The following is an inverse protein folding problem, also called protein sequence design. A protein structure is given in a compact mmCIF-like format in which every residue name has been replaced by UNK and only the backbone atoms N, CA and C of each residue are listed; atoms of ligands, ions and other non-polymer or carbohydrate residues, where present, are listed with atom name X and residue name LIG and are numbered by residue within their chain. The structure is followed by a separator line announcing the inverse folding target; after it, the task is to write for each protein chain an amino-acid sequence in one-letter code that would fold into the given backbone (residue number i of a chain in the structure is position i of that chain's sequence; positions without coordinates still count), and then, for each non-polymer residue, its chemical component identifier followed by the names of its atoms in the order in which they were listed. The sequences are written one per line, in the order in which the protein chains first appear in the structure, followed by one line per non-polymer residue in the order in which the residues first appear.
data_IF_534939421895
#
_entry.id   IF_534939421895
#
_cell.length_a   1.000
_cell.length_b   1.000
_cell.length_c   1.000
_cell.angle_alpha   90.00
_cell.angle_beta   90.00
_cell.angle_gamma   90.00
#
_symmetry.space_group_name_H-M   'P 1'
#
loop_
_entity.id
_entity.type
_entity.pdbx_description
1 polymer ?
#
# COMPACT_ATOMS: atom_id res chain seq x y z
N UNK A 1 -18.37 -17.05 8.32
CA UNK A 1 -18.91 -18.27 9.75
C UNK A 1 -17.99 -18.33 10.47
N UNK A 2 -16.89 -17.50 11.52
CA UNK A 2 -16.23 -17.10 12.36
C UNK A 2 -16.94 -16.95 13.76
N UNK A 3 -16.12 -17.67 14.83
CA UNK A 3 -16.15 -17.14 16.10
C UNK A 3 -17.24 -18.35 17.37
N UNK A 4 -17.17 -19.02 16.93
CA UNK A 4 -18.05 -20.15 18.10
C UNK A 4 -16.77 -20.81 18.79
N UNK A 5 -15.45 -21.03 18.65
CA UNK A 5 -14.67 -21.51 19.84
C UNK A 5 -14.05 -21.14 19.95
N UNK A 6 -13.65 -19.66 19.80
CA UNK A 6 -13.15 -18.51 21.20
C UNK A 6 -13.32 -18.68 22.38
N UNK A 7 -15.22 -18.46 22.23
CA UNK A 7 -16.06 -18.44 23.60
C UNK A 7 -15.83 -19.81 24.20
N UNK A 8 -15.74 -20.93 23.50
CA UNK A 8 -15.94 -22.49 24.47
C UNK A 8 -14.42 -21.81 24.95
N UNK A 9 -13.05 -21.82 24.06
CA UNK A 9 -12.07 -21.68 25.13
C UNK A 9 -12.07 -21.31 26.16
N UNK A 10 -12.11 -19.81 26.23
CA UNK A 10 -12.49 -18.92 27.23
C UNK A 10 -13.45 -19.37 28.67
N UNK A 11 -14.41 -20.47 28.53
CA UNK A 11 -15.07 -20.84 29.72
C UNK A 11 -14.45 -21.42 30.23
N UNK A 12 -13.87 -22.75 28.98
CA UNK A 12 -13.05 -23.77 29.10
C UNK A 12 -11.54 -23.24 29.97
N UNK A 13 -10.72 -22.23 29.97
CA UNK A 13 -9.81 -21.87 30.30
C UNK A 13 -10.50 -21.54 32.20
N UNK A 14 -11.29 -20.33 32.07
CA UNK A 14 -11.91 -20.19 33.41
C UNK A 14 -12.22 -21.33 34.11
N UNK A 15 -13.18 -22.38 33.89
CA UNK A 15 -13.28 -23.50 34.87
C UNK A 15 -12.26 -23.92 35.07
N UNK A 16 -11.08 -24.31 34.84
CA UNK A 16 -9.64 -24.63 34.82
C UNK A 16 -8.83 -23.83 36.37
N UNK A 17 -9.10 -22.48 35.80
CA UNK A 17 -8.48 -21.82 37.04
C UNK A 17 -9.09 -21.61 38.12
N UNK A 18 -10.75 -21.27 38.50
CA UNK A 18 -11.43 -21.70 39.63
C UNK A 18 -11.51 -22.82 40.32
N UNK A 19 -11.18 -24.11 39.60
CA UNK A 19 -10.50 -25.28 40.28
C UNK A 19 -9.15 -25.48 40.55
N UNK A 20 -8.14 -24.86 40.15
CA UNK A 20 -6.95 -24.35 40.67
C UNK A 20 -6.46 -23.84 41.89
N UNK A 21 -7.93 -22.59 41.67
CA UNK A 21 -7.92 -21.63 43.39
C UNK A 21 -8.44 -22.28 44.48
N UNK A 22 -9.78 -23.55 44.23
CA UNK A 22 -9.90 -24.23 45.13
C UNK A 22 -8.98 -25.26 45.45
N UNK A 23 -8.42 -25.57 45.07
CA UNK A 23 -6.82 -26.87 45.41
C UNK A 23 -5.81 -26.08 46.44
N UNK A 24 -5.74 -24.91 45.78
CA UNK A 24 -4.69 -24.03 46.56
C UNK A 24 -5.28 -23.64 47.92
N UNK A 25 -6.35 -23.05 48.42
CA UNK A 25 -6.98 -22.74 49.57
C UNK A 25 -6.99 -23.58 50.53
N UNK A 26 -7.16 -25.14 49.66
CA UNK A 26 -7.08 -26.05 50.65
C UNK A 26 -5.58 -26.93 51.13
N UNK A 27 -4.85 -26.80 49.80
CA UNK A 27 -3.63 -26.92 50.48
C UNK A 27 -2.70 -25.92 51.74
N UNK A 28 -2.94 -24.82 51.16
CA UNK A 28 -2.77 -23.50 52.17
C UNK A 28 -3.88 -23.53 53.50
N UNK A 29 -5.00 -24.40 53.91
CA UNK A 29 -5.57 -24.53 55.12
C UNK A 29 -4.56 -26.16 55.97
N UNK A 30 -3.88 -26.67 55.15
CA UNK A 30 -3.02 -27.92 55.63
C UNK A 30 -1.54 -27.79 56.11
N UNK A 31 -1.04 -26.38 55.18
CA UNK A 31 0.11 -26.33 55.66
C UNK A 31 0.38 -25.41 57.28
N UNK A 32 -0.74 -25.10 57.37
CA UNK A 32 -0.76 -24.08 58.95
C UNK A 32 -1.13 -24.83 60.54
N UNK A 33 -0.96 -26.16 59.62
CA UNK A 33 -1.02 -27.16 60.89
C UNK A 33 0.17 -27.94 61.53
N UNK A 34 1.03 -27.80 62.43
CA UNK A 34 1.97 -28.74 62.93
C UNK A 34 3.24 -28.92 62.02
N UNK A 35 4.39 -28.69 62.56
CA UNK A 35 5.25 -29.34 63.72
C UNK A 35 6.49 -28.58 63.70
N UNK A 36 7.03 -27.50 64.93
CA UNK A 36 8.16 -27.16 65.31
C UNK A 36 9.49 -28.31 65.75
N UNK A 37 10.32 -28.08 65.76
CA UNK A 37 12.07 -28.56 66.17
C UNK A 37 12.17 -29.44 66.73
N UNK A 38 13.05 -30.39 66.79
CA UNK A 38 15.13 -29.21 67.21
C UNK A 38 15.63 -30.63 66.47
N UNK A 39 16.96 -29.68 66.08
CA UNK A 39 18.87 -30.65 65.87
C UNK A 39 19.05 -30.87 67.33
N UNK A 40 19.58 -31.98 67.83
CA UNK A 40 20.63 -31.97 68.94
C UNK A 40 22.11 -31.86 68.09
N UNK A 41 22.80 -31.31 69.11
CA UNK A 41 24.33 -31.03 68.97
C UNK A 41 25.18 -31.50 70.12
N UNK A 42 26.21 -31.50 70.01
CA UNK A 42 27.43 -31.78 70.69
C UNK A 42 28.22 -32.31 71.27
N UNK A 43 29.22 -32.38 71.02
CA UNK A 43 30.96 -32.51 72.05
C UNK A 43 32.21 -32.42 71.70
N UNK A 44 32.18 -31.04 71.87
CA UNK A 44 33.76 -29.90 70.95
C UNK A 44 34.91 -30.84 72.26
N UNK A 45 35.34 -31.26 71.45
CA UNK A 45 37.55 -30.98 72.00
C UNK A 45 38.26 -31.61 71.19
N UNK A 46 37.90 -32.87 70.92
CA UNK A 46 38.82 -33.80 69.65
C UNK A 46 39.22 -33.58 68.10
N UNK A 47 37.53 -32.69 67.81
CA UNK A 47 36.91 -32.07 66.79
C UNK A 47 37.87 -31.39 65.64
N UNK A 48 38.30 -30.41 66.10
CA UNK A 48 39.31 -29.63 65.45
C UNK A 48 40.44 -29.55 65.23
N UNK A 49 40.97 -30.24 64.81
CA UNK A 49 42.42 -31.42 64.40
C UNK A 49 41.89 -32.20 63.01
N UNK A 50 40.64 -32.83 63.42
CA UNK A 50 40.00 -33.29 62.80
C UNK A 50 39.20 -33.28 61.68
N UNK A 51 38.52 -31.95 62.04
CA UNK A 51 37.67 -30.78 61.20
C UNK A 51 38.80 -29.94 60.35
N UNK A 52 40.34 -29.66 60.71
CA UNK A 52 41.18 -29.26 59.63
C UNK A 52 41.22 -29.84 58.75
N UNK A 53 41.74 -31.53 58.99
CA UNK A 53 42.08 -32.37 57.98
C UNK A 53 41.08 -32.46 56.98
N UNK A 54 39.73 -32.67 57.30
CA UNK A 54 38.43 -32.87 56.51
C UNK A 54 38.39 -31.73 55.98
N UNK A 55 38.58 -30.21 56.16
CA UNK A 55 38.37 -28.80 55.70
C UNK A 55 39.11 -28.93 54.33
N UNK A 56 40.63 -29.91 54.60
CA UNK A 56 41.84 -29.38 53.73
C UNK A 56 41.38 -30.86 52.44
N UNK A 57 40.83 -31.91 53.21
CA UNK A 57 40.46 -32.65 52.33
C UNK A 57 39.22 -32.15 51.00
N UNK A 58 37.95 -31.37 51.67
CA UNK A 58 37.24 -30.58 51.29
C UNK A 58 37.61 -29.99 50.00
N UNK A 59 38.62 -29.06 50.11
CA UNK A 59 39.50 -28.33 49.69
C UNK A 59 39.95 -28.65 48.46
N UNK A 60 40.66 -29.51 48.88
CA UNK A 60 41.20 -30.76 47.50
C UNK A 60 40.09 -31.42 46.88
N UNK A 61 38.42 -31.31 47.50
CA UNK A 61 37.84 -32.00 46.08
C UNK A 61 37.47 -30.72 46.09
N UNK A 62 37.05 -30.18 46.33
CA UNK A 62 36.56 -28.91 45.39
C UNK A 62 38.04 -28.48 44.41
N UNK A 63 39.04 -28.11 44.52
CA UNK A 63 39.54 -27.92 43.82
C UNK A 63 39.75 -29.01 42.71
N UNK A 64 39.31 -29.84 43.10
CA UNK A 64 39.60 -30.43 41.94
C UNK A 64 38.13 -30.99 40.96
N UNK A 65 37.01 -31.23 41.62
CA UNK A 65 35.93 -30.24 41.00
C UNK A 65 35.92 -29.03 40.32
N UNK A 66 36.47 -27.86 40.58
CA UNK A 66 36.63 -26.71 39.97
C UNK A 66 37.73 -27.34 38.66
N UNK A 67 38.64 -28.01 38.70
CA UNK A 67 39.63 -28.22 38.12
C UNK A 67 38.94 -28.86 36.90
N UNK A 68 38.41 -29.65 36.87
CA UNK A 68 37.31 -30.31 36.00
C UNK A 68 36.50 -29.48 35.62
N UNK A 69 35.80 -28.93 35.86
CA UNK A 69 35.10 -27.85 35.42
C UNK A 69 35.52 -26.51 34.50
N UNK A 70 37.13 -25.98 34.76
CA UNK A 70 37.66 -25.47 34.05
C UNK A 70 38.21 -26.48 32.82
N UNK A 71 38.60 -27.29 32.56
CA UNK A 71 39.05 -28.25 32.01
C UNK A 71 37.51 -28.50 30.82
N UNK A 72 36.59 -28.76 31.44
CA UNK A 72 35.20 -28.70 30.03
C UNK A 72 34.91 -27.55 29.81
N UNK A 73 35.14 -26.03 30.24
CA UNK A 73 34.69 -25.14 29.81
C UNK A 73 35.59 -25.28 28.70
N UNK A 74 37.21 -25.12 28.66
CA UNK A 74 37.91 -24.89 28.03
C UNK A 74 37.81 -25.54 26.75
N UNK A 75 37.59 -26.92 27.19
CA UNK A 75 36.98 -27.95 26.22
C UNK A 75 35.86 -27.44 25.29
N UNK A 76 34.75 -26.82 25.68
CA UNK A 76 33.88 -26.23 25.52
C UNK A 76 34.23 -24.91 24.49
N UNK A 77 34.75 -24.18 24.64
CA UNK A 77 35.22 -23.21 23.65
C UNK A 77 36.12 -23.05 22.87
N UNK A 78 36.79 -24.10 22.95
CA UNK A 78 37.94 -24.91 21.91
C UNK A 78 36.98 -25.24 20.71
N UNK A 79 35.92 -26.03 20.88
CA UNK A 79 34.93 -26.40 19.82
C UNK A 79 33.79 -25.79 19.43
N UNK A 80 33.97 -24.43 20.22
CA UNK A 80 33.00 -23.17 19.63
C UNK A 80 33.48 -22.47 18.37
N UNK A 81 35.04 -22.44 19.18
CA UNK A 81 36.39 -21.25 18.38
C UNK A 81 36.65 -22.45 16.77
N UNK A 82 36.72 -23.86 16.77
CA UNK A 82 36.56 -24.30 15.90
C UNK A 82 35.54 -24.55 14.98
N UNK A 83 34.04 -24.44 15.41
CA UNK A 83 33.02 -24.42 14.38
C UNK A 83 33.01 -22.95 14.23
N UNK A 84 32.99 -22.34 15.06
CA UNK A 84 33.30 -20.23 14.34
C UNK A 84 34.56 -20.76 12.87
N UNK A 85 35.26 -21.20 12.90
CA UNK A 85 36.43 -20.95 12.08
C UNK A 85 36.00 -21.48 11.12
N UNK A 86 35.38 -22.98 10.89
CA UNK A 86 34.56 -23.62 10.15
C UNK A 86 33.64 -22.68 9.33
N UNK A 87 33.17 -21.71 10.35
CA UNK A 87 31.77 -21.03 9.59
C UNK A 87 32.22 -19.80 8.50
N UNK A 88 33.21 -19.19 8.98
CA UNK A 88 33.95 -18.09 8.96
C UNK A 88 34.57 -18.34 7.20
N UNK A 89 35.24 -19.86 7.36
CA UNK A 89 36.31 -20.67 5.98
C UNK A 89 34.83 -21.23 5.14
N UNK A 90 33.53 -21.38 5.15
CA UNK A 90 32.98 -21.57 4.25
C UNK A 90 31.80 -20.19 3.88
N UNK A 91 31.85 -19.18 4.82
CA UNK A 91 31.37 -18.15 4.23
C UNK A 91 32.48 -17.17 3.43
N UNK A 92 33.22 -17.03 3.80
CA UNK A 92 34.64 -16.72 2.30
C UNK A 92 34.87 -17.52 1.78
N UNK A 93 34.49 -18.88 1.22
CA UNK A 93 34.65 -19.62 0.15
C UNK A 93 33.46 -19.20 -0.77
N UNK A 94 31.86 -19.34 -0.01
CA UNK A 94 30.65 -19.01 -0.94
C UNK A 94 31.01 -17.68 -1.48
N UNK A 95 31.67 -16.39 -0.70
CA UNK A 95 32.11 -14.80 -1.19
C UNK A 95 32.79 -15.06 -2.13
N UNK A 96 34.17 -16.13 -2.06
CA UNK A 96 34.66 -16.32 -3.65
C UNK A 96 33.86 -16.60 -4.65
N UNK A 97 33.07 -17.71 -4.81
CA UNK A 97 32.65 -18.35 -5.60
C UNK A 97 31.30 -17.14 -6.12
N UNK A 98 30.92 -16.59 -5.37
CA UNK A 98 29.99 -15.44 -5.82
C UNK A 98 30.23 -14.31 -6.39
N UNK A 99 32.01 -13.91 -6.20
CA UNK A 99 32.61 -13.30 -7.16
C UNK A 99 33.26 -13.56 -8.17
N UNK A 100 33.56 -15.16 -8.44
CA UNK A 100 33.98 -15.38 -9.02
C UNK A 100 32.89 -15.54 -10.41
N UNK A 101 31.83 -16.25 -9.46
CA UNK A 101 30.18 -16.47 -10.66
C UNK A 101 29.83 -14.77 -11.40
N UNK A 102 30.48 -13.58 -10.69
CA UNK A 102 30.60 -12.47 -11.29
C UNK A 102 31.45 -12.46 -12.12
N UNK A 103 32.40 -12.68 -12.36
CA UNK A 103 33.28 -12.41 -13.67
C UNK A 103 33.00 -13.10 -14.54
N UNK A 104 32.15 -14.19 -14.68
CA UNK A 104 31.40 -14.72 -15.61
C UNK A 104 30.57 -13.86 -16.28
N UNK A 105 30.64 -13.50 -17.88
CA UNK A 105 29.93 -12.72 -18.44
C UNK A 105 28.70 -12.82 -18.56
N UNK A 106 28.42 -12.14 -17.98
CA UNK A 106 26.75 -11.99 -18.27
C UNK A 106 26.36 -12.64 -19.89
N UNK A 107 25.23 -13.51 -19.79
CA UNK A 107 24.63 -14.13 -20.85
C UNK A 107 24.33 -13.51 -21.74
N UNK A 108 25.20 -13.07 -23.05
CA UNK A 108 24.59 -12.39 -24.25
C UNK A 108 22.89 -12.60 -23.97
N UNK A 109 22.33 -11.92 -23.65
CA UNK A 109 21.15 -11.81 -23.72
C UNK A 109 21.05 -11.22 -25.40
N UNK A 110 20.39 -12.27 -26.31
CA UNK A 110 20.39 -11.20 -27.91
C UNK A 110 18.83 -10.20 -26.88
N UNK A 111 18.64 -9.74 -26.38
CA UNK A 111 17.70 -7.87 -26.29
C UNK A 111 17.89 -7.29 -27.49
N UNK A 112 17.36 -7.24 -29.10
CA UNK A 112 17.30 -5.75 -29.72
C UNK A 112 17.35 -4.74 -27.97
N UNK A 113 18.68 -4.09 -27.77
CA UNK A 113 18.25 -3.34 -27.40
C UNK A 113 18.92 -2.20 -27.64
N UNK A 114 17.81 -1.24 -27.82
CA UNK A 114 17.36 0.44 -28.43
C UNK A 114 18.29 1.16 -27.41
N UNK A 115 19.42 0.74 -27.55
CA UNK A 115 20.22 2.07 -26.50
C UNK A 115 20.98 3.29 -27.63
N UNK A 116 19.51 4.45 -27.02
CA UNK A 116 19.89 5.12 -27.66
C UNK A 116 20.92 5.61 -27.01
N UNK A 117 21.82 6.33 -27.64
CA UNK A 117 23.11 6.67 -27.07
C UNK A 117 22.89 8.40 -26.86
N UNK A 118 22.57 8.97 -26.12
CA UNK A 118 22.12 10.39 -25.52
C UNK A 118 23.61 11.03 -25.89
N UNK A 119 24.56 10.69 -25.73
CA UNK A 119 25.67 11.38 -26.04
C UNK A 119 25.83 12.09 -27.14
N UNK A 120 25.21 11.91 -27.80
CA UNK A 120 25.22 12.86 -29.07
C UNK A 120 24.17 14.07 -28.90
N UNK A 121 24.73 15.27 -28.32
CA UNK A 121 24.36 16.65 -27.77
C UNK A 121 23.49 16.89 -29.00
N UNK A 122 24.14 16.96 -30.67
CA UNK A 122 23.38 17.68 -31.48
C UNK A 122 21.95 16.60 -31.69
N UNK A 123 21.94 15.34 -31.62
CA UNK A 123 20.69 14.75 -31.87
C UNK A 123 19.94 14.84 -31.12
N UNK A 124 20.49 14.95 -29.89
CA UNK A 124 19.13 14.73 -28.98
C UNK A 124 18.39 16.59 -29.25
N UNK A 125 19.23 17.28 -29.18
CA UNK A 125 19.08 18.65 -29.47
C UNK A 125 17.83 18.79 -30.54
N UNK A 126 18.01 18.39 -31.35
CA UNK A 126 16.96 17.79 -32.55
C UNK A 126 15.82 17.78 -32.30
N UNK A 127 16.12 16.10 -31.99
CA UNK A 127 14.71 15.67 -31.47
C UNK A 127 14.03 16.41 -30.73
N UNK A 128 14.76 16.64 -29.52
CA UNK A 128 13.81 17.83 -28.76
C UNK A 128 13.01 19.26 -29.32
N UNK A 129 13.72 19.70 -30.35
CA UNK A 129 13.20 20.30 -30.95
C UNK A 129 12.41 20.44 -31.96
N UNK A 130 12.21 19.41 -32.23
CA UNK A 130 11.44 18.53 -33.13
C UNK A 130 9.88 18.30 -32.35
N UNK A 131 10.55 17.67 -31.11
CA UNK A 131 9.12 17.33 -30.48
C UNK A 131 8.67 18.97 -29.86
N UNK A 132 9.12 19.71 -29.47
CA UNK A 132 8.38 21.02 -29.10
C UNK A 132 7.76 21.53 -29.94
N UNK A 133 8.11 21.32 -31.62
CA UNK A 133 7.32 21.86 -32.76
C UNK A 133 6.51 21.03 -32.75
N UNK A 134 6.27 19.48 -33.29
CA UNK A 134 4.92 19.34 -33.17
C UNK A 134 3.92 19.31 -32.23
N UNK A 135 4.80 19.80 -30.39
CA UNK A 135 3.92 19.72 -29.27
C UNK A 135 2.85 20.84 -29.65
N UNK A 136 3.61 21.95 -30.02
CA UNK A 136 3.13 23.46 -30.56
C UNK A 136 2.05 23.14 -31.48
N UNK A 137 2.19 22.04 -32.63
CA UNK A 137 1.60 22.28 -33.45
C UNK A 137 0.20 21.34 -33.24
N UNK A 138 0.43 20.31 -32.26
CA UNK A 138 -0.86 19.61 -31.74
C UNK A 138 -1.86 20.90 -30.44
N UNK A 139 -1.09 21.05 -29.60
CA UNK A 139 -1.46 22.29 -28.95
C UNK A 139 -2.73 23.25 -29.54
N UNK A 140 -1.86 23.75 -30.98
CA UNK A 140 -2.75 24.65 -31.74
C UNK A 140 -3.90 24.22 -32.43
N UNK A 141 -3.98 22.68 -33.05
CA UNK A 141 -4.75 22.27 -33.73
C UNK A 141 -5.87 21.89 -32.54
N UNK A 142 -5.63 21.43 -31.44
CA UNK A 142 -6.61 20.79 -30.31
C UNK A 142 -7.46 22.16 -30.11
N UNK A 143 -6.60 23.48 -29.88
CA UNK A 143 -7.48 24.84 -29.63
C UNK A 143 -7.97 25.43 -30.81
N UNK A 144 -7.95 24.63 -31.75
CA UNK A 144 -8.66 25.35 -33.05
C UNK A 144 -9.72 24.26 -33.16
N UNK A 145 -9.83 23.40 -33.02
CA UNK A 145 -11.39 22.14 -32.84
C UNK A 145 -11.81 22.75 -31.68
N UNK A 146 -11.43 22.99 -30.78
CA UNK A 146 -12.00 23.59 -29.31
C UNK A 146 -12.56 24.72 -29.84
N UNK A 147 -12.16 25.93 -30.57
CA UNK A 147 -12.74 26.87 -31.22
C UNK A 147 -14.07 26.70 -31.47
N UNK A 148 -13.74 25.86 -32.71
CA UNK A 148 -14.89 25.10 -33.81
C UNK A 148 -15.60 24.82 -32.99
N UNK A 149 -15.64 24.04 -31.89
CA UNK A 149 -16.79 23.50 -31.81
C UNK A 149 -17.52 24.84 -30.17
N UNK A 150 -16.86 25.30 -29.86
CA UNK A 150 -17.74 26.51 -29.09
C UNK A 150 -18.19 27.62 -29.65
N UNK A 151 -17.83 27.82 -31.14
CA UNK A 151 -18.66 28.34 -31.95
C UNK A 151 -19.63 28.09 -32.24
N UNK A 152 -19.77 26.11 -32.83
CA UNK A 152 -21.02 25.73 -33.17
C UNK A 152 -22.51 25.88 -31.68
N UNK A 153 -21.56 25.52 -30.81
CA UNK A 153 -22.44 25.82 -29.15
C UNK A 153 -22.73 27.00 -28.87
N UNK A 154 -22.30 28.29 -29.42
CA UNK A 154 -22.64 29.69 -29.24
C UNK A 154 -23.76 29.94 -30.18
N UNK A 155 -23.77 29.34 -31.65
CA UNK A 155 -24.59 29.63 -32.41
C UNK A 155 -26.24 29.04 -32.30
N UNK A 156 -26.06 27.77 -31.68
CA UNK A 156 -27.04 27.12 -30.76
C UNK A 156 -27.74 27.95 -29.79
N UNK A 157 -26.97 28.19 -28.85
CA UNK A 157 -27.22 29.35 -27.81
C UNK A 157 -28.10 30.41 -28.22
N UNK A 158 -27.78 31.27 -28.89
CA UNK A 158 -27.94 32.34 -29.20
C UNK A 158 -29.48 31.88 -30.41
N UNK A 159 -29.46 31.12 -30.96
CA UNK A 159 -30.56 30.24 -31.67
C UNK A 159 -32.02 29.77 -30.77
N UNK A 160 -31.86 28.92 -29.63
CA UNK A 160 -32.49 28.98 -28.46
C UNK A 160 -32.85 30.09 -27.54
N UNK A 161 -32.06 31.06 -27.63
CA UNK A 161 -32.64 32.24 -27.21
C UNK A 161 -33.57 32.83 -27.66
N UNK A 162 -33.41 33.01 -29.13
CA UNK A 162 -33.85 33.53 -30.02
C UNK A 162 -35.85 33.17 -30.01
N UNK A 163 -35.70 31.40 -30.20
CA UNK A 163 -36.63 30.73 -29.81
C UNK A 163 -37.59 31.16 -28.53
N UNK A 164 -36.89 31.06 -27.28
CA UNK A 164 -37.54 31.68 -25.85
C UNK A 164 -38.03 33.11 -25.97
N UNK A 165 -38.06 33.90 -26.99
CA UNK A 165 -39.36 35.51 -27.13
C UNK A 165 -38.72 35.75 -25.40
N UNK A 166 -37.27 36.00 -25.10
CA UNK A 166 -37.19 36.59 -23.86
C UNK A 166 -36.73 35.70 -22.72
N UNK A 167 -35.28 35.24 -21.96
CA UNK A 167 -34.37 34.66 -21.75
C UNK A 167 -34.93 35.03 -19.71
N UNK A 168 -35.52 33.90 -19.06
CA UNK A 168 -35.52 34.71 -17.42
C UNK A 168 -33.71 34.14 -17.09
N UNK A 169 -32.98 34.88 -16.11
CA UNK A 169 -31.73 34.89 -15.53
C UNK A 169 -32.13 32.91 -14.90
N UNK A 170 -32.55 32.52 -15.07
CA UNK A 170 -32.78 30.99 -14.67
C UNK A 170 -32.13 29.52 -15.45
N UNK A 171 -33.05 30.61 -16.57
CA UNK A 171 -32.84 29.70 -18.46
C UNK A 171 -31.63 29.87 -18.37
N UNK A 172 -30.98 30.98 -18.82
CA UNK A 172 -29.51 31.42 -18.82
C UNK A 172 -28.47 30.77 -18.15
N UNK A 173 -28.78 30.45 -16.68
CA UNK A 173 -28.24 29.70 -15.90
C UNK A 173 -28.15 28.15 -16.17
N UNK A 174 -28.94 27.65 -16.48
CA UNK A 174 -29.36 26.01 -17.08
C UNK A 174 -29.02 25.70 -18.11
N UNK A 175 -29.09 26.88 -19.26
CA UNK A 175 -28.57 26.81 -20.53
C UNK A 175 -26.99 26.78 -20.71
N UNK A 176 -26.26 27.72 -19.88
CA UNK A 176 -24.84 27.56 -19.59
C UNK A 176 -24.53 26.22 -19.31
N UNK A 177 -25.01 25.51 -17.55
CA UNK A 177 -24.94 24.21 -17.23
C UNK A 177 -25.01 23.50 -18.22
N UNK A 178 -25.80 23.40 -19.18
CA UNK A 178 -26.26 22.10 -19.80
C UNK A 178 -25.38 22.18 -21.13
N UNK A 179 -24.46 22.76 -21.48
CA UNK A 179 -23.30 23.36 -22.51
C UNK A 179 -22.35 23.35 -22.13
N UNK A 180 -21.53 24.05 -20.81
CA UNK A 180 -20.47 24.28 -20.19
C UNK A 180 -19.88 23.38 -19.40
N UNK A 181 -21.10 23.01 -18.46
CA UNK A 181 -20.61 22.09 -17.19
C UNK A 181 -20.67 21.06 -17.50
N UNK A 182 -21.94 20.81 -17.88
CA UNK A 182 -22.32 19.42 -17.64
C UNK A 182 -23.02 18.88 -19.32
N UNK A 183 -21.71 18.75 -19.86
CA UNK A 183 -21.87 18.30 -21.69
C UNK A 183 -22.76 17.34 -21.80
N UNK A 184 -23.99 17.35 -22.33
CA UNK A 184 -25.09 16.47 -22.25
C UNK A 184 -25.01 16.16 -23.61
N UNK A 185 -25.06 15.59 -24.91
CA UNK A 185 -25.11 15.35 -25.81
C UNK A 185 -26.71 15.10 -25.91
N UNK A 186 -27.20 14.14 -25.49
CA UNK A 186 -28.65 14.24 -25.15
C UNK A 186 -29.49 14.89 -25.41
N UNK A 187 -29.18 15.98 -24.55
CA UNK A 187 -30.43 17.14 -24.40
C UNK A 187 -29.95 17.69 -25.17
N UNK A 188 -28.24 18.03 -25.32
CA UNK A 188 -28.39 18.99 -27.16
C UNK A 188 -28.88 19.02 -28.25
N UNK A 189 -28.83 17.74 -28.24
CA UNK A 189 -30.19 17.29 -29.46
C UNK A 189 -31.31 17.53 -29.47
N UNK A 190 -31.88 17.16 -28.31
CA UNK A 190 -33.50 17.42 -28.07
C UNK A 190 -33.09 18.50 -28.35
N UNK A 191 -32.73 19.59 -27.19
CA UNK A 191 -33.07 21.30 -27.63
C UNK A 191 -32.58 21.52 -29.16
N UNK A 192 -31.49 21.29 -30.30
CA UNK A 192 -31.94 21.26 -31.17
C UNK A 192 -32.96 20.75 -31.74
N UNK A 193 -33.03 19.73 -31.74
CA UNK A 193 -34.37 19.19 -32.46
C UNK A 193 -35.55 20.22 -32.56
N UNK A 194 -35.46 20.54 -31.02
CA UNK A 194 -37.06 21.41 -30.84
C UNK A 194 -36.98 23.18 -31.13
N UNK A 195 -35.56 23.68 -31.04
CA UNK A 195 -34.91 24.61 -31.98
C UNK A 195 -35.54 24.74 -33.62
N UNK A 196 -34.76 23.54 -33.86
CA UNK A 196 -35.45 23.67 -35.19
C UNK A 196 -36.86 23.36 -36.09
N UNK A 197 -37.58 22.38 -35.65
CA UNK A 197 -39.04 22.45 -35.29
C UNK A 197 -40.15 23.78 -35.20
N UNK A 198 -39.66 24.58 -34.40
CA UNK A 198 -39.89 25.85 -34.47
C UNK A 198 -39.86 26.52 -35.44
N UNK A 199 -38.48 26.68 -35.85
CA UNK A 199 -38.04 27.35 -37.26
C UNK A 199 -39.10 27.25 -38.16
N UNK A 200 -39.05 25.77 -38.29
CA UNK A 200 -39.57 25.03 -39.34
C UNK A 200 -40.86 25.38 -39.81
N UNK A 201 -41.65 25.32 -38.26
CA UNK A 201 -43.38 26.07 -37.98
C UNK A 201 -43.40 27.66 -38.38
N UNK A 202 -42.58 28.51 -37.88
CA UNK A 202 -42.69 29.93 -38.37
C UNK A 202 -42.11 30.02 -39.77
N UNK A 203 -41.50 29.30 -40.49
CA UNK A 203 -40.69 29.49 -41.75
C UNK A 203 -42.28 28.93 -42.68
N UNK A 204 -43.38 27.78 -42.39
CA UNK A 204 -44.06 27.49 -42.79
C UNK A 204 -45.52 28.55 -42.36
N UNK A 205 -45.43 28.92 -41.19
CA UNK A 205 -46.17 30.55 -40.88
C UNK A 205 -45.83 31.74 -41.59
N UNK A 206 -44.89 31.83 -42.27
CA UNK A 206 -44.57 32.88 -43.26
C UNK A 206 -45.01 32.76 -44.46
N UNK A 207 -44.33 31.25 -44.87
CA UNK A 207 -44.82 31.38 -46.50
C UNK A 207 -46.32 31.19 -46.73
N UNK A 208 -47.11 30.56 -45.44
CA UNK A 208 -48.34 30.88 -46.02
C UNK A 208 -48.91 31.85 -45.66
N UNK A 209 -48.70 32.54 -44.67
CA UNK A 209 -49.03 34.27 -45.08
C UNK A 209 -48.60 35.31 -46.09
N UNK A 210 -47.85 35.11 -46.67
CA UNK A 210 -47.01 35.52 -47.94
C UNK A 210 -48.20 34.97 -49.06
N UNK A 211 -47.92 33.66 -49.48
CA UNK A 211 -49.17 33.32 -50.28
C UNK A 211 -50.84 33.79 -50.06
N UNK A 212 -50.55 33.89 -49.07
CA UNK A 212 -52.39 34.45 -48.62
C UNK A 212 -52.25 35.95 -49.15
N UNK A 213 -51.14 36.36 -49.44
CA UNK A 213 -51.53 38.15 -49.41
C UNK A 213 -51.01 37.74 -50.66
N UNK A 214 -50.44 37.32 -51.67
CA UNK A 214 -50.04 37.16 -53.54
C UNK A 214 -51.69 36.55 -53.45
N UNK A 215 -52.53 35.59 -52.85
CA UNK A 215 -53.84 35.47 -53.65
C UNK A 215 -54.33 36.41 -53.61
N UNK A 216 -55.12 37.27 -52.26
CA UNK A 216 -55.77 38.35 -52.59
C UNK A 216 -55.28 39.46 -53.25
N UNK A 217 -54.20 39.97 -53.40
CA UNK A 217 -53.83 40.69 -54.17
C UNK A 217 -54.12 40.12 -55.79
N UNK A 218 -54.24 39.21 -55.94
CA UNK A 218 -55.05 38.83 -57.61
C UNK A 218 -56.19 38.66 -57.66
N UNK A 219 -57.14 38.80 -56.45
CA UNK A 219 -58.85 38.56 -56.37
C UNK A 219 -59.27 39.87 -56.26
N UNK A 220 -58.29 41.21 -56.30
CA UNK A 220 -58.47 42.31 -56.12
C UNK A 220 -58.28 42.95 -57.36
#
# INVERSE_FOLDING_TARGET
MADNNTFVLFEEIKNKLETIYRELKELKEKENGSVSLPVQSTLAQSDEQKDQELLNQYEQRTKEVINKYIGVQVRIKDEEAKSMDKLVASVLTMLHEWQENKEHPIPQEHIHRHSFDIKSSKAFTTVVAVSILCFVSLVGNYFLWQSKQQYKDDALKFRIIRVWRGCSPKEILWLNDVFDIHRDATMIKRIRKQTDNYNMELKAKADSLMQNNLQNKKSK
#
